data_IF_754486651242
#
_entry.id   IF_754486651242
#
_cell.length_a   1.000
_cell.length_b   1.000
_cell.length_c   1.000
_cell.angle_alpha   90.00
_cell.angle_beta   90.00
_cell.angle_gamma   90.00
#
_symmetry.space_group_name_H-M   'P 1'
#
loop_
_entity.id
_entity.type
_entity.pdbx_description
1 polymer ?
#
# COMPACT_ATOMS: atom_id res chain seq x y z
N UNK A 1 -15.24 -7.64 -15.18
CA UNK A 1 -15.18 -6.80 -13.36
C UNK A 1 -14.27 -7.03 -12.94
N UNK A 2 -13.72 -5.96 -12.38
CA UNK A 2 -12.67 -5.54 -11.62
C UNK A 2 -12.09 -6.31 -9.96
N UNK A 3 -11.42 -7.08 -10.39
CA UNK A 3 -10.76 -7.53 -9.01
C UNK A 3 -10.71 -7.11 -7.86
N UNK A 4 -10.78 -7.07 -6.69
CA UNK A 4 -10.29 -5.89 -5.80
C UNK A 4 -9.60 -6.84 -5.10
N UNK A 5 -7.68 -7.02 -4.98
CA UNK A 5 -7.32 -7.22 -4.21
C UNK A 5 -6.87 -6.83 -2.90
N UNK A 6 -6.95 -7.62 -1.70
CA UNK A 6 -6.09 -6.84 -0.66
C UNK A 6 -4.68 -6.63 -0.54
N UNK A 7 -4.56 -5.88 -0.12
CA UNK A 7 -2.46 -5.63 -0.20
C UNK A 7 -2.42 -5.53 1.67
N UNK A 8 -1.88 -7.27 2.01
CA UNK A 8 -1.45 -7.14 3.23
C UNK A 8 -0.10 -6.76 3.62
N UNK A 9 0.63 -6.63 4.75
CA UNK A 9 1.81 -6.07 4.88
C UNK A 9 2.61 -7.74 5.71
N UNK A 10 3.22 -7.69 5.03
CA UNK A 10 4.13 -8.49 6.09
C UNK A 10 4.94 -8.64 7.06
N UNK A 11 4.60 -7.41 7.34
CA UNK A 11 5.67 -6.75 8.84
C UNK A 11 4.86 -6.02 9.70
N UNK A 12 4.64 -6.37 11.36
CA UNK A 12 4.11 -5.65 11.84
C UNK A 12 4.82 -4.10 12.20
N UNK A 13 4.19 -3.34 12.19
CA UNK A 13 5.08 -1.78 12.42
C UNK A 13 4.03 -0.88 12.40
N UNK A 14 4.12 0.88 12.31
CA UNK A 14 3.25 2.24 11.84
C UNK A 14 3.59 2.72 10.73
N UNK A 15 2.06 2.84 10.12
CA UNK A 15 2.43 3.70 8.76
C UNK A 15 2.75 4.88 9.34
N UNK A 16 3.74 5.31 8.47
CA UNK A 16 4.64 6.69 8.25
C UNK A 16 4.57 7.27 7.02
N UNK A 17 3.72 6.90 5.68
CA UNK A 17 3.44 7.98 4.91
C UNK A 17 2.49 7.03 3.76
N UNK A 18 1.30 7.64 3.65
CA UNK A 18 0.68 6.79 2.32
C UNK A 18 1.29 7.82 1.15
N UNK A 19 1.54 6.98 0.30
CA UNK A 19 1.87 7.47 -1.37
C UNK A 19 1.40 7.94 -2.60
N UNK A 20 -0.31 7.25 -1.98
CA UNK A 20 -1.29 7.62 -3.24
C UNK A 20 -2.52 8.02 -2.25
N UNK A 21 -3.19 8.22 -3.34
CA UNK A 21 -4.68 8.21 -3.11
C UNK A 21 -5.44 7.40 -3.89
N UNK A 22 -6.76 7.48 -3.08
CA UNK A 22 -8.01 7.10 -3.72
C UNK A 22 -8.43 7.34 -4.81
N UNK A 23 -8.48 5.81 -5.32
CA UNK A 23 -9.36 6.01 -6.98
C UNK A 23 -8.06 6.15 -7.91
N UNK A 24 -6.63 6.76 -7.97
CA UNK A 24 -5.68 6.93 -8.69
C UNK A 24 -5.14 5.06 -9.26
N UNK A 25 -4.96 5.23 -10.45
CA UNK A 25 -3.88 4.25 -10.89
C UNK A 25 -2.80 3.81 -10.40
N UNK A 26 -2.36 2.89 -10.30
CA UNK A 26 -0.58 2.39 -9.66
C UNK A 26 -0.71 1.04 -10.98
N UNK A 27 0.77 1.57 -10.93
CA UNK A 27 2.16 0.19 -11.50
C UNK A 27 2.43 -0.80 -10.83
N UNK A 28 2.76 -1.93 -11.37
CA UNK A 28 3.53 -2.69 -10.61
C UNK A 28 4.77 -2.65 -10.17
N UNK A 29 5.27 -2.48 -8.84
CA UNK A 29 6.49 -2.25 -8.07
C UNK A 29 6.36 -0.76 -7.19
N UNK A 30 5.19 0.09 -7.53
CA UNK A 30 4.94 1.18 -7.52
C UNK A 30 5.09 1.39 -5.62
N UNK A 31 5.34 1.96 -4.64
CA UNK A 31 5.38 2.01 -3.44
C UNK A 31 3.85 2.60 -3.17
N UNK A 32 3.29 1.90 -2.33
CA UNK A 32 2.09 2.58 -1.50
C UNK A 32 2.01 2.93 -0.55
N UNK A 33 2.79 2.38 0.61
CA UNK A 33 2.75 2.74 1.64
C UNK A 33 4.22 2.88 2.27
N UNK A 34 4.55 3.65 3.53
CA UNK A 34 5.96 2.84 3.67
C UNK A 34 5.56 3.03 5.43
N UNK A 35 6.18 1.96 6.11
CA UNK A 35 5.89 1.53 7.67
C UNK A 35 7.18 1.66 7.83
N UNK A 36 7.19 1.80 9.40
CA UNK A 36 8.03 1.88 10.58
C UNK A 36 8.09 0.42 11.22
N UNK A 37 8.81 0.14 11.22
CA UNK A 37 8.96 -1.60 12.46
C UNK A 37 8.92 -1.46 13.21
N UNK A 38 8.34 -2.04 13.80
CA UNK A 38 8.05 -2.36 15.60
C UNK A 38 9.54 -3.30 15.95
#
# INVERSE_FOLDING_TARGET
MKLMNEIESDVAGEIVKIHQENGKPVEFGQPLFSLKRK
#
